data_IF_674640335711
#
_entry.id   IF_674640335711
#
_cell.length_a   1.000
_cell.length_b   1.000
_cell.length_c   1.000
_cell.angle_alpha   90.00
_cell.angle_beta   90.00
_cell.angle_gamma   90.00
#
_symmetry.space_group_name_H-M   'P 1'
#
loop_
_entity.id
_entity.type
_entity.pdbx_description
1 polymer ?
#
# COMPACT_ATOMS: atom_id res chain seq x y z
N UNK A 1 -9.07 -3.36 -7.31
CA UNK A 1 -10.44 -4.11 -6.52
C UNK A 1 -10.54 -4.26 -5.45
N UNK A 2 -11.65 -4.07 -4.60
CA UNK A 2 -12.14 -4.09 -2.94
C UNK A 2 -12.86 -4.99 -3.08
N UNK A 3 -12.82 -5.14 -1.67
CA UNK A 3 -13.79 -6.15 -0.84
C UNK A 3 -14.58 -5.63 0.35
N UNK A 4 -15.45 -5.98 0.84
CA UNK A 4 -16.12 -5.15 2.31
C UNK A 4 -15.52 -5.71 3.63
N UNK A 5 -14.65 -5.18 4.02
CA UNK A 5 -13.66 -5.08 5.63
C UNK A 5 -14.96 -5.66 6.43
N UNK A 6 -13.97 -6.97 7.03
CA UNK A 6 -15.12 -7.33 7.91
C UNK A 6 -14.63 -8.49 8.63
N UNK A 7 -14.95 -9.08 9.60
CA UNK A 7 -14.04 -10.79 10.47
C UNK A 7 -14.01 -11.82 9.35
N UNK A 8 -15.76 -11.54 8.57
CA UNK A 8 -15.49 -12.55 7.64
C UNK A 8 -14.45 -12.79 6.68
N UNK A 9 -14.32 -11.56 6.07
CA UNK A 9 -13.26 -11.53 5.03
C UNK A 9 -11.96 -12.02 5.47
N UNK A 10 -11.15 -11.75 7.05
CA UNK A 10 -9.89 -12.15 7.72
C UNK A 10 -10.01 -13.72 7.58
N UNK A 11 -11.22 -14.09 8.13
CA UNK A 11 -11.34 -15.70 8.19
C UNK A 11 -11.09 -16.46 6.63
N UNK A 12 -11.97 -15.91 5.71
CA UNK A 12 -11.46 -15.94 4.32
C UNK A 12 -10.27 -16.25 3.95
N UNK A 13 -9.85 -14.91 3.79
CA UNK A 13 -7.95 -15.24 3.46
C UNK A 13 -7.39 -15.82 4.39
N UNK A 14 -7.78 -15.78 5.79
CA UNK A 14 -6.61 -17.02 6.46
C UNK A 14 -6.65 -18.60 5.59
N UNK A 15 -7.93 -18.80 5.31
CA UNK A 15 -8.29 -20.43 4.34
C UNK A 15 -7.81 -20.14 3.87
N UNK A 16 -8.10 -19.50 2.67
CA UNK A 16 -6.90 -19.50 1.68
C UNK A 16 -5.67 -19.61 1.36
N UNK A 17 -4.72 -18.62 2.52
CA UNK A 17 -3.48 -18.49 2.93
C UNK A 17 -3.26 -19.89 3.44
N UNK A 18 -3.75 -20.56 4.05
CA UNK A 18 -3.41 -21.43 4.41
C UNK A 18 -3.55 -22.88 3.41
N UNK A 19 -4.72 -22.97 2.61
CA UNK A 19 -4.27 -24.17 1.69
C UNK A 19 -3.17 -23.89 0.85
N UNK A 20 -3.07 -22.37 0.59
CA UNK A 20 -2.28 -22.20 -0.66
C UNK A 20 -0.48 -22.44 -0.32
N UNK A 21 -0.18 -21.99 0.65
CA UNK A 21 1.16 -21.64 1.39
C UNK A 21 2.01 -23.11 2.39
N UNK A 22 0.81 -24.35 2.61
CA UNK A 22 0.90 -25.52 3.25
C UNK A 22 1.52 -25.24 4.94
N UNK A 23 1.14 -24.51 5.23
CA UNK A 23 1.63 -24.41 6.75
C UNK A 23 1.44 -22.90 7.47
N UNK A 24 2.46 -22.43 8.62
CA UNK A 24 2.13 -21.22 9.23
C UNK A 24 2.27 -19.94 8.27
N UNK A 25 1.22 -19.23 7.82
CA UNK A 25 1.92 -18.06 6.84
C UNK A 25 1.74 -16.67 7.61
N UNK A 26 2.27 -15.87 6.90
CA UNK A 26 2.14 -14.61 7.86
C UNK A 26 1.56 -13.65 6.64
N UNK A 27 0.32 -12.65 7.73
CA UNK A 27 -0.36 -11.52 7.09
C UNK A 27 0.31 -10.60 7.28
N UNK A 28 0.29 -9.59 6.45
CA UNK A 28 0.10 -7.67 7.53
C UNK A 28 -1.18 -7.33 7.35
N UNK A 29 -1.72 -6.59 8.56
CA UNK A 29 -2.69 -5.55 8.10
C UNK A 29 -2.17 -4.33 8.50
N UNK A 30 -2.79 -3.48 6.91
CA UNK A 30 -2.73 -1.81 7.09
C UNK A 30 -3.86 -1.45 7.39
N UNK A 31 -4.13 -0.11 7.60
CA UNK A 31 -5.13 0.70 8.04
C UNK A 31 -5.01 2.38 7.53
N UNK A 32 -6.07 2.72 7.01
CA UNK A 32 -5.94 4.68 6.42
C UNK A 32 -6.16 5.31 7.70
N UNK A 33 -7.18 4.70 8.20
CA UNK A 33 -7.80 5.72 9.31
C UNK A 33 -7.75 4.97 10.97
N UNK A 34 -7.16 5.98 11.51
CA UNK A 34 -7.29 5.33 13.09
C UNK A 34 -8.67 4.29 13.88
N UNK A 35 -9.66 5.26 13.21
CA UNK A 35 -11.01 4.24 13.56
C UNK A 35 -11.19 2.96 13.11
N UNK A 36 -9.91 2.60 12.25
CA UNK A 36 -9.81 1.63 11.17
C UNK A 36 -9.28 0.87 12.21
N UNK A 37 -8.39 0.82 13.41
CA UNK A 37 -7.53 0.43 14.26
C UNK A 37 -8.20 -1.00 15.04
N UNK A 38 -9.56 -0.93 15.59
CA UNK A 38 -10.38 -1.81 16.13
C UNK A 38 -9.83 -3.69 15.22
N UNK A 39 -11.06 -2.98 14.11
CA UNK A 39 -11.32 -3.80 13.04
C UNK A 39 -9.80 -4.47 12.40
N UNK A 40 -8.51 -3.77 12.69
CA UNK A 40 -7.74 -4.39 12.62
C UNK A 40 -6.73 -5.53 13.60
N UNK A 41 -7.22 -5.30 14.44
CA UNK A 41 -6.79 -5.77 16.04
C UNK A 41 -7.48 -6.82 15.55
N UNK A 42 -9.02 -6.71 15.27
CA UNK A 42 -9.98 -8.18 15.56
C UNK A 42 -9.39 -9.05 14.02
N UNK A 43 -9.30 -8.58 12.84
CA UNK A 43 -8.55 -8.96 11.83
C UNK A 43 -7.64 -10.07 12.19
N UNK A 44 -6.88 -9.51 13.15
CA UNK A 44 -5.50 -10.20 13.71
C UNK A 44 -5.83 -11.16 14.59
N UNK A 45 -6.26 -11.00 15.61
CA UNK A 45 -7.00 -12.21 16.42
C UNK A 45 -7.81 -13.01 16.16
N UNK A 46 -8.12 -12.78 14.56
CA UNK A 46 -8.71 -13.96 13.42
C UNK A 46 -7.77 -14.97 12.64
N UNK A 47 -6.71 -14.03 12.08
CA UNK A 47 -5.67 -14.52 11.85
C UNK A 47 -4.67 -15.58 12.70
N UNK A 48 -4.56 -15.00 14.02
CA UNK A 48 -3.38 -16.05 14.79
C UNK A 48 -4.59 -17.40 15.16
N UNK A 49 -5.65 -17.19 15.51
CA UNK A 49 -6.82 -18.02 15.67
C UNK A 49 -6.82 -18.99 14.43
N UNK A 50 -6.73 -18.70 13.27
CA UNK A 50 -6.27 -19.34 12.20
C UNK A 50 -4.69 -20.03 12.64
N UNK A 51 -3.79 -19.87 12.91
CA UNK A 51 -2.42 -20.74 12.86
C UNK A 51 -1.91 -19.74 11.82
N UNK A 52 -2.32 -18.40 11.43
CA UNK A 52 -1.33 -17.25 10.75
C UNK A 52 -0.43 -16.56 11.80
N UNK A 53 -0.12 -15.57 11.31
CA UNK A 53 0.83 -14.73 12.05
C UNK A 53 0.81 -13.44 11.26
N UNK A 54 0.07 -12.47 12.42
CA UNK A 54 -0.37 -11.40 11.87
C UNK A 54 0.88 -9.86 12.14
N UNK A 55 1.12 -9.83 11.62
CA UNK A 55 1.81 -8.04 11.56
C UNK A 55 0.85 -6.93 11.43
N UNK A 56 0.94 -6.12 12.63
CA UNK A 56 -0.15 -4.78 12.26
C UNK A 56 1.06 -4.21 11.75
N UNK A 57 0.11 -3.26 10.89
CA UNK A 57 1.08 -1.68 10.93
C UNK A 57 1.36 -0.79 12.10
N UNK A 58 2.19 0.07 12.29
CA UNK A 58 2.38 0.46 13.72
C UNK A 58 1.25 1.14 13.76
N UNK A 59 0.82 2.41 12.72
CA UNK A 59 -0.29 3.36 13.11
C UNK A 59 -0.98 3.02 11.15
N UNK A 60 -1.71 4.29 11.28
CA UNK A 60 -2.57 4.66 10.19
C UNK A 60 -1.72 4.97 8.94
N UNK A 61 -1.64 4.47 7.97
CA UNK A 61 -0.20 4.57 7.16
C UNK A 61 -1.27 4.56 5.50
N UNK A 62 -0.21 4.44 4.62
CA UNK A 62 -1.07 4.73 3.05
C UNK A 62 -0.91 3.53 2.81
N UNK A 63 -1.49 2.90 1.86
CA UNK A 63 -1.60 1.32 1.20
C UNK A 63 -0.13 0.45 0.21
N UNK A 64 0.58 1.88 -0.25
CA UNK A 64 1.79 1.33 -0.54
C UNK A 64 2.78 1.29 0.47
N UNK A 65 2.58 1.56 1.27
CA UNK A 65 3.78 1.15 2.64
C UNK A 65 3.23 -0.45 3.02
N UNK A 66 1.97 -0.97 2.65
CA UNK A 66 1.39 -2.03 2.90
C UNK A 66 1.64 -2.93 2.14
N UNK A 67 2.16 -2.89 0.94
CA UNK A 67 2.26 -3.25 -0.37
C UNK A 67 4.06 -3.42 -0.41
N UNK A 68 4.86 -2.76 -0.12
CA UNK A 68 5.93 -2.56 0.09
C UNK A 68 6.44 -3.35 1.48
N UNK A 69 5.79 -3.28 2.80
CA UNK A 69 5.71 -4.23 3.66
C UNK A 69 6.02 -5.69 3.41
N UNK A 70 4.83 -6.09 2.58
CA UNK A 70 4.60 -7.77 2.39
C UNK A 70 5.87 -8.07 1.68
N UNK A 71 6.71 -7.66 0.69
CA UNK A 71 8.27 -8.19 0.14
C UNK A 71 9.18 -8.20 1.48
N UNK A 72 9.54 -6.81 1.91
CA UNK A 72 10.49 -6.60 3.02
C UNK A 72 9.94 -7.10 4.10
N UNK A 73 9.33 -8.21 4.28
CA UNK A 73 9.03 -9.11 5.31
C UNK A 73 8.82 -10.89 5.13
N UNK A 74 8.61 -10.62 3.70
CA UNK A 74 8.09 -12.10 2.82
C UNK A 74 6.73 -12.50 3.33
N UNK A 75 6.14 -11.66 3.54
CA UNK A 75 4.99 -12.02 4.12
C UNK A 75 4.24 -12.81 2.93
N UNK A 76 2.88 -13.74 3.25
CA UNK A 76 2.22 -14.98 2.14
C UNK A 76 1.12 -13.71 1.67
N UNK A 77 0.77 -12.58 2.38
CA UNK A 77 -0.52 -11.80 1.86
C UNK A 77 -0.07 -9.95 2.76
N UNK A 78 -1.38 -9.59 2.59
CA UNK A 78 -1.53 -8.36 3.29
C UNK A 78 -3.15 -7.96 3.14
N UNK A 79 -3.97 -7.44 4.30
CA UNK A 79 -5.22 -6.46 4.18
C UNK A 79 -4.74 -5.35 4.50
N UNK A 80 -5.26 -4.58 3.52
CA UNK A 80 -5.03 -3.16 3.72
C UNK A 80 -6.36 -2.69 3.94
N UNK A 81 -7.18 -1.69 5.53
CA UNK A 81 -8.78 -1.48 5.63
C UNK A 81 -9.04 -0.17 5.44
N UNK A 82 -10.05 0.24 4.47
CA UNK A 82 -10.21 1.82 4.24
C UNK A 82 -11.11 2.31 5.00
N UNK A 83 -11.32 3.32 5.02
CA UNK A 83 -11.90 4.26 5.91
C UNK A 83 -13.33 3.98 5.34
N UNK A 84 -13.90 3.89 3.92
CA UNK A 84 -14.82 3.70 3.50
C UNK A 84 -15.28 2.20 3.90
N UNK A 85 -15.03 1.29 4.69
CA UNK A 85 -14.94 0.10 5.31
C UNK A 85 -15.16 -1.13 3.93
N UNK A 86 -13.77 -0.72 3.19
CA UNK A 86 -13.03 -1.83 2.18
C UNK A 86 -12.17 -2.47 2.16
N UNK A 87 -11.34 -3.00 2.04
CA UNK A 87 -10.28 -3.65 1.84
C UNK A 87 -9.89 -4.00 0.58
N UNK A 88 -9.13 -3.39 0.48
CA UNK A 88 -7.37 -3.89 -0.76
C UNK A 88 -6.67 -5.45 -0.21
N UNK A 89 -6.37 -5.82 -1.16
CA UNK A 89 -5.69 -7.52 -0.67
C UNK A 89 -4.32 -7.68 -1.61
N UNK A 90 -3.66 -7.68 -0.89
CA UNK A 90 -2.15 -7.95 -1.13
C UNK A 90 -1.99 -9.43 -1.49
N UNK A 91 -1.00 -9.99 -1.94
CA UNK A 91 -0.64 -11.49 -2.46
C UNK A 91 1.09 -11.64 -2.03
N UNK A 92 1.81 -12.55 -1.84
CA UNK A 92 3.12 -12.53 -1.38
C UNK A 92 3.54 -13.82 -1.27
N UNK A 93 4.93 -13.69 -1.13
CA UNK A 93 5.55 -14.79 -0.17
C UNK A 93 5.51 -16.28 -1.13
N UNK A 94 4.78 -17.15 -0.35
CA UNK A 94 4.16 -18.82 -1.35
C UNK A 94 3.02 -18.59 -2.26
N UNK A 95 2.04 -17.22 -1.55
CA UNK A 95 0.62 -17.46 -2.25
C UNK A 95 0.75 -17.41 -3.43
N UNK A 96 1.91 -16.66 -4.02
CA UNK A 96 2.05 -16.08 -5.78
C UNK A 96 3.51 -16.35 -6.33
N UNK A 97 3.42 -16.11 -7.72
CA UNK A 97 4.98 -16.03 -8.38
C UNK A 97 5.84 -14.66 -7.84
N UNK A 98 6.37 -14.78 -7.62
CA UNK A 98 7.85 -13.47 -6.80
C UNK A 98 7.66 -12.41 -7.39
N UNK A 99 6.96 -12.06 -8.54
CA UNK A 99 7.14 -11.47 -9.50
C UNK A 99 5.80 -10.57 -9.51
N UNK A 100 4.70 -11.14 -8.63
CA UNK A 100 3.66 -10.56 -8.18
C UNK A 100 3.52 -10.45 -6.51
N UNK A 101 4.54 -10.66 -5.66
CA UNK A 101 4.71 -10.21 -4.94
C UNK A 101 4.56 -8.74 -4.49
N UNK A 102 3.22 -8.42 -3.39
CA UNK A 102 2.83 -7.28 -3.04
C UNK A 102 1.95 -6.91 -4.24
N UNK A 103 1.19 -7.65 -5.15
CA UNK A 103 0.22 -7.06 -5.76
C UNK A 103 -0.12 -6.78 -5.48
N UNK A 104 -1.80 -6.25 -5.87
CA UNK A 104 -3.75 -6.54 -5.16
C UNK A 104 -3.34 -7.60 -5.93
N UNK A 105 -4.22 -8.73 -5.51
CA UNK A 105 -4.98 -9.80 -5.82
C UNK A 105 -5.69 -9.18 -6.79
N UNK A 106 -5.23 -10.86 -8.00
CA UNK A 106 -6.14 -10.46 -9.32
C UNK A 106 -7.79 -10.91 -8.90
N UNK A 107 -8.58 -10.62 -9.99
CA UNK A 107 -9.99 -11.15 -9.72
C UNK A 107 -10.25 -12.68 -9.53
N UNK A 108 -9.33 -13.69 -10.29
CA UNK A 108 -9.58 -15.06 -9.78
C UNK A 108 -8.88 -15.11 -8.08
N UNK A 109 -8.30 -14.77 -7.77
CA UNK A 109 -7.73 -14.77 -6.40
C UNK A 109 -8.42 -14.59 -5.10
N UNK A 110 -9.10 -13.48 -5.46
CA UNK A 110 -10.50 -12.69 -5.09
C UNK A 110 -11.42 -13.31 -5.04
N UNK A 111 -11.96 -14.09 -6.07
CA UNK A 111 -13.03 -15.43 -6.12
C UNK A 111 -12.58 -16.41 -5.25
N UNK A 112 -11.45 -16.66 -5.29
CA UNK A 112 -11.18 -17.76 -4.06
C UNK A 112 -11.74 -17.47 -2.83
N UNK A 113 -11.28 -16.02 -2.91
CA UNK A 113 -11.37 -15.92 -1.09
C UNK A 113 -13.12 -15.54 -0.86
N UNK A 114 -13.49 -14.97 -1.98
CA UNK A 114 -14.82 -14.87 -1.96
C UNK A 114 -15.35 -16.20 -1.62
N UNK A 115 -15.37 -17.50 -1.96
CA UNK A 115 -15.52 -18.54 -2.23
C UNK A 115 -15.10 -19.47 -0.66
N UNK A 116 -14.25 -18.89 0.07
CA UNK A 116 -13.86 -19.30 0.99
C UNK A 116 -14.69 -18.50 2.11
N UNK A 117 -15.12 -17.27 2.16
CA UNK A 117 -15.86 -16.36 2.90
C UNK A 117 -17.18 -17.26 3.29
N UNK A 118 -17.56 -17.40 2.06
CA UNK A 118 -18.84 -18.06 1.65
C UNK A 118 -19.12 -19.47 2.35
N UNK A 119 -18.03 -20.28 2.45
CA UNK A 119 -17.98 -21.71 3.14
C UNK A 119 -18.10 -21.44 4.34
N UNK A 120 -17.86 -20.51 4.86
CA UNK A 120 -17.77 -20.12 6.60
C UNK A 120 -19.33 -20.45 7.10
N UNK A 121 -20.45 -20.11 6.94
CA UNK A 121 -21.71 -20.39 7.17
C UNK A 121 -22.02 -18.81 7.99
N UNK A 122 -23.50 -18.58 7.39
CA UNK A 122 -23.93 -17.55 8.18
C UNK A 122 -23.84 -16.77 9.90
N UNK A 123 -23.93 -18.24 10.58
CA UNK A 123 -23.98 -18.43 12.18
C UNK A 123 -22.37 -18.74 12.87
N UNK A 124 -21.51 -18.77 12.12
CA UNK A 124 -20.39 -19.22 12.68
C UNK A 124 -19.29 -18.34 13.64
N UNK A 125 -19.40 -18.95 14.55
CA UNK A 125 -18.83 -17.71 15.39
C UNK A 125 -17.18 -18.38 14.90
N UNK A 126 -16.44 -16.47 14.52
CA UNK A 126 -14.90 -16.80 14.40
C UNK A 126 -14.21 -16.58 15.81
N UNK A 127 -13.35 -17.74 15.87
CA UNK A 127 -12.44 -18.17 16.68
C UNK A 127 -11.50 -16.46 16.60
N UNK A 128 -11.17 -16.11 17.82
CA UNK A 128 -9.87 -15.05 18.07
C UNK A 128 -8.91 -15.43 19.05
N UNK A 129 -7.57 -15.41 19.04
CA UNK A 129 -6.93 -15.39 19.57
C UNK A 129 -6.77 -14.11 20.23
N UNK A 130 -6.72 -14.31 22.30
CA UNK A 130 -6.28 -13.41 22.60
C UNK A 130 -5.17 -12.50 22.80
N UNK A 131 -3.73 -12.43 21.86
CA UNK A 131 -3.11 -12.19 21.29
C UNK A 131 -2.33 -13.06 20.64
N UNK A 132 -0.26 -12.61 20.38
CA UNK A 132 0.49 -13.67 18.86
C UNK A 132 0.57 -12.92 18.00
N UNK A 133 -0.08 -11.60 17.55
CA UNK A 133 0.34 -10.75 17.01
C UNK A 133 1.49 -9.50 16.98
N UNK A 134 2.34 -9.13 16.13
CA UNK A 134 3.30 -8.15 16.69
C UNK A 134 3.08 -7.13 15.59
N UNK A 135 3.45 -5.52 15.94
CA UNK A 135 3.65 -4.52 15.04
C UNK A 135 4.89 -4.95 14.32
N UNK A 136 4.24 -4.16 12.83
CA UNK A 136 5.64 -4.23 12.02
C UNK A 136 6.67 -2.66 12.64
N UNK A 137 7.77 -2.98 12.62
CA UNK A 137 8.44 -1.64 13.52
C UNK A 137 8.54 -0.08 12.58
N UNK A 138 8.43 0.74 13.26
CA UNK A 138 8.31 2.08 12.32
C UNK A 138 9.61 2.43 11.12
N UNK A 139 10.84 1.49 11.37
CA UNK A 139 12.34 1.06 10.83
C UNK A 139 11.50 0.88 8.98
N UNK A 140 10.42 0.29 8.84
CA UNK A 140 9.69 -0.21 7.66
C UNK A 140 9.37 1.27 7.23
N UNK A 141 8.97 2.32 7.58
CA UNK A 141 8.67 3.87 7.17
C UNK A 141 9.99 4.10 6.91
N UNK A 142 11.06 4.02 7.98
CA UNK A 142 12.73 4.33 6.81
C UNK A 142 12.91 3.87 5.57
N UNK A 143 12.86 2.58 5.64
CA UNK A 143 13.36 1.65 4.93
C UNK A 143 12.30 2.02 3.46
N UNK A 144 11.13 2.51 3.19
CA UNK A 144 10.44 3.00 2.29
C UNK A 144 11.05 4.06 1.89
N UNK A 145 11.02 5.57 2.41
CA UNK A 145 11.31 6.49 2.13
C UNK A 145 12.81 6.14 1.79
N UNK A 146 13.75 5.24 2.15
CA UNK A 146 15.40 5.48 1.81
C UNK A 146 15.35 4.75 0.87
N UNK A 147 14.32 3.93 -0.07
CA UNK A 147 13.99 3.25 -1.17
C UNK A 147 13.53 4.74 -2.22
N UNK A 148 12.61 4.75 -1.58
CA UNK A 148 11.81 5.83 -2.70
C UNK A 148 13.66 7.11 -3.15
N UNK A 149 13.46 7.39 -1.83
CA UNK A 149 15.16 8.48 -2.59
C UNK A 149 16.18 7.97 -3.31
N UNK A 150 16.56 6.51 -2.98
CA UNK A 150 17.57 5.70 -3.74
C UNK A 150 17.02 5.78 -5.43
N UNK A 151 15.73 5.69 -5.63
CA UNK A 151 15.25 5.11 -7.14
C UNK A 151 15.12 6.59 -7.76
N UNK A 152 14.58 8.01 -6.55
CA UNK A 152 14.47 8.92 -7.40
C UNK A 152 15.19 10.02 -7.21
N UNK A 153 16.89 10.14 -6.82
CA UNK A 153 18.13 10.52 -6.81
C UNK A 153 18.51 10.45 -8.26
N UNK A 154 18.83 9.75 -9.10
CA UNK A 154 18.99 9.47 -10.20
C UNK A 154 18.05 10.96 -11.51
N UNK A 155 17.01 10.98 -10.89
CA UNK A 155 16.12 11.93 -11.86
C UNK A 155 16.39 13.40 -11.70
N UNK A 156 17.28 13.82 -10.48
CA UNK A 156 17.51 14.67 -9.67
C UNK A 156 17.24 16.23 -10.70
N UNK A 157 16.89 17.45 -10.30
CA UNK A 157 16.44 18.70 -10.65
C UNK A 157 17.70 19.65 -10.54
N UNK A 158 17.92 20.64 -11.75
CA UNK A 158 19.49 21.23 -11.52
C UNK A 158 18.77 22.38 -10.54
N UNK A 159 17.59 22.60 -10.25
CA UNK A 159 16.74 23.68 -9.75
C UNK A 159 15.51 23.47 -9.51
N UNK A 160 15.08 22.74 -8.13
CA UNK A 160 13.66 22.24 -8.06
C UNK A 160 12.68 23.46 -7.58
N UNK A 161 11.38 23.22 -8.77
CA UNK A 161 10.41 24.42 -8.09
C UNK A 161 9.55 24.26 -6.31
N UNK A 162 9.30 25.40 -5.75
CA UNK A 162 8.58 24.77 -4.48
C UNK A 162 7.20 23.93 -4.82
N UNK A 163 7.06 23.10 -3.99
CA UNK A 163 6.03 22.25 -4.07
C UNK A 163 5.24 22.93 -2.73
N UNK A 164 3.61 22.76 -3.16
CA UNK A 164 2.49 22.66 -2.21
C UNK A 164 1.94 21.30 -2.05
N UNK A 165 2.22 20.59 -0.55
CA UNK A 165 1.71 19.01 -0.55
C UNK A 165 0.16 18.99 0.80
N UNK A 166 -0.60 18.54 -0.18
CA UNK A 166 -1.86 17.91 0.48
C UNK A 166 -1.66 16.58 0.83
N UNK A 167 -1.24 16.05 2.08
CA UNK A 167 -1.38 14.73 1.82
C UNK A 167 -1.12 14.56 3.63
N UNK A 168 -1.85 13.53 4.03
CA UNK A 168 -2.61 13.44 5.58
C UNK A 168 -1.06 12.50 6.10
N UNK A 169 -0.45 11.85 5.50
CA UNK A 169 0.55 10.69 6.66
C UNK A 169 1.79 11.72 6.80
N UNK A 170 2.46 12.55 6.27
CA UNK A 170 3.50 13.21 6.32
C UNK A 170 4.86 12.87 5.19
N UNK A 171 4.78 11.40 4.61
CA UNK A 171 5.23 10.93 4.02
C UNK A 171 6.04 11.63 2.84
N UNK A 172 5.23 12.41 1.82
CA UNK A 172 5.60 12.91 0.74
C UNK A 172 6.30 14.47 0.87
N UNK A 173 6.16 15.01 2.26
CA UNK A 173 7.25 15.68 2.77
C UNK A 173 8.19 15.54 3.44
N UNK A 174 8.08 14.05 3.90
CA UNK A 174 9.45 13.49 4.51
C UNK A 174 10.61 13.39 3.47
N UNK A 175 9.99 12.62 1.95
CA UNK A 175 10.32 12.30 1.16
C UNK A 175 10.96 13.53 0.45
N UNK A 176 10.09 14.75 -0.29
CA UNK A 176 10.54 15.89 -1.27
C UNK A 176 11.72 16.51 -0.24
N UNK A 177 11.66 16.62 1.39
CA UNK A 177 12.30 17.17 1.89
C UNK A 177 13.80 16.79 1.78
N UNK A 178 13.97 15.38 1.57
CA UNK A 178 15.08 14.76 1.61
C UNK A 178 15.92 14.70 0.06
N UNK A 179 15.27 14.87 -0.27
CA UNK A 179 15.50 15.17 -1.80
C UNK A 179 15.76 15.97 -2.52
N UNK A 180 15.51 17.34 -1.05
CA UNK A 180 16.38 18.71 -1.44
C UNK A 180 15.33 19.16 -1.86
N UNK A 181 13.68 18.77 -2.61
CA UNK A 181 12.98 19.92 -3.24
C UNK A 181 12.23 20.88 -1.51
N UNK A 182 11.73 22.09 -1.83
CA UNK A 182 11.32 22.91 -1.17
C UNK A 182 9.56 22.62 -0.71
N UNK A 183 9.52 23.04 -0.01
CA UNK A 183 7.88 23.11 0.36
C UNK A 183 7.54 24.19 0.82
N UNK A 184 6.66 24.81 -0.09
CA UNK A 184 5.86 26.07 0.46
C UNK A 184 4.42 25.92 0.40
N UNK A 185 4.01 26.34 1.13
CA UNK A 185 2.89 26.01 1.90
C UNK A 185 1.54 27.44 0.97
N UNK A 186 2.48 28.35 1.16
CA UNK A 186 1.77 29.68 0.44
C UNK A 186 2.11 30.10 -1.18
N UNK A 187 2.83 29.19 -1.44
CA UNK A 187 3.45 29.73 -3.10
C UNK A 187 2.59 29.48 -3.92
N UNK A 188 2.72 29.70 -5.13
CA UNK A 188 2.23 29.46 -6.65
C UNK A 188 2.75 28.45 -7.19
N UNK A 189 3.87 27.76 -6.30
CA UNK A 189 4.68 26.84 -7.39
C UNK A 189 3.54 24.95 -7.30
N UNK A 190 4.15 24.15 -7.67
CA UNK A 190 3.53 22.95 -8.37
C UNK A 190 2.94 22.53 -7.02
N UNK A 191 1.49 22.62 -7.14
CA UNK A 191 -0.08 21.75 -5.68
C UNK A 191 0.24 20.32 -6.21
N UNK A 192 0.58 19.35 -5.07
CA UNK A 192 0.18 18.26 -5.21
C UNK A 192 -0.71 17.83 -3.87
N UNK A 193 -1.59 16.76 -4.57
CA UNK A 193 -2.70 16.36 -3.37
C UNK A 193 -2.46 14.73 -3.89
N UNK A 194 -2.20 13.89 -2.55
CA UNK A 194 -2.69 12.67 -2.30
C UNK A 194 -3.31 12.13 -1.95
N UNK A 195 -4.47 11.44 -1.93
CA UNK A 195 -5.40 10.43 -1.43
C UNK A 195 -5.01 9.80 -0.23
N UNK A 196 -6.16 10.26 0.71
CA UNK A 196 -5.72 9.62 2.40
C UNK A 196 -5.44 7.99 2.08
N UNK A 197 -5.40 6.59 1.27
CA UNK A 197 -4.71 5.94 0.73
C UNK A 197 -3.44 5.82 -0.04
N UNK A 198 -3.24 7.07 -0.45
CA UNK A 198 -1.52 6.88 -1.12
C UNK A 198 -1.81 6.54 -2.33
N UNK A 199 -3.18 5.94 -2.70
CA UNK A 199 -2.87 5.66 -4.19
C UNK A 199 -3.17 6.57 -5.50
N UNK A 200 -3.94 7.91 -5.31
CA UNK A 200 -4.14 8.39 -5.87
C UNK A 200 -3.51 9.78 -5.88
N UNK A 201 -2.94 10.16 -7.06
CA UNK A 201 -1.85 11.58 -7.00
C UNK A 201 -2.71 12.68 -8.03
N UNK A 202 -3.37 13.96 -7.38
CA UNK A 202 -3.80 15.26 -8.65
C UNK A 202 -2.19 16.15 -8.15
N UNK A 203 -2.71 17.13 -9.37
CA UNK A 203 -1.51 17.75 -9.13
C UNK A 203 -2.29 18.95 -9.83
N UNK A 204 -1.46 20.42 -9.95
CA UNK A 204 -2.04 21.51 -10.72
C UNK A 204 -1.34 21.77 -12.11
N UNK A 205 -1.02 20.59 -12.39
CA UNK A 205 -0.55 20.01 -13.88
C UNK A 205 -1.97 19.62 -14.40
N UNK A 206 -1.90 19.50 -15.71
CA UNK A 206 -2.89 18.50 -16.62
C UNK A 206 -2.81 17.03 -16.53
N UNK A 207 -3.52 15.96 -16.50
CA UNK A 207 -3.12 14.90 -15.97
C UNK A 207 -2.36 14.53 -17.41
N UNK A 208 -1.97 14.74 -18.62
CA UNK A 208 -1.58 14.61 -19.69
C UNK A 208 -0.02 15.02 -19.47
N UNK A 209 0.72 16.12 -19.01
CA UNK A 209 1.13 16.57 -18.47
C UNK A 209 2.25 15.71 -17.48
N UNK A 210 1.40 15.16 -16.39
CA UNK A 210 1.55 14.27 -15.16
C UNK A 210 2.17 13.19 -16.19
N UNK A 211 1.59 12.99 -16.98
CA UNK A 211 2.32 11.35 -17.32
C UNK A 211 3.26 11.13 -18.39
N UNK A 212 3.24 12.49 -18.70
CA UNK A 212 4.94 13.06 -19.80
C UNK A 212 5.27 13.07 -19.13
N UNK A 213 6.09 13.99 -17.77
CA UNK A 213 6.32 13.99 -16.84
C UNK A 213 6.85 12.93 -16.39
N UNK A 214 6.54 11.95 -15.89
CA UNK A 214 6.35 10.50 -15.29
C UNK A 214 6.85 9.61 -15.92
N UNK A 215 6.83 9.81 -17.55
CA UNK A 215 7.19 8.88 -18.58
C UNK A 215 8.85 7.85 -18.90
N UNK A 216 9.73 8.97 -17.76
CA UNK A 216 11.03 8.25 -17.75
C UNK A 216 11.28 7.80 -16.03
N UNK A 217 9.75 8.13 -15.31
CA UNK A 217 10.01 7.25 -14.09
C UNK A 217 9.40 5.92 -13.83
N UNK A 218 8.23 5.94 -14.57
CA UNK A 218 7.23 5.07 -15.00
C UNK A 218 7.88 3.60 -15.64
N UNK A 219 8.11 2.71 -15.30
CA UNK A 219 8.27 1.26 -15.69
C UNK A 219 6.44 0.69 -15.79
N UNK A 220 6.63 0.28 -16.87
CA UNK A 220 6.15 -0.43 -17.68
C UNK A 220 5.98 -2.15 -16.96
N UNK A 221 4.70 -2.07 -16.22
CA UNK A 221 4.16 -3.23 -15.45
C UNK A 221 2.98 -3.97 -16.24
N UNK A 222 2.64 -4.90 -16.43
CA UNK A 222 1.10 -5.01 -16.97
C UNK A 222 -0.07 -5.38 -15.60
N UNK A 223 0.93 -5.43 -14.11
CA UNK A 223 0.20 -5.37 -13.22
C UNK A 223 0.18 -3.94 -12.61
N UNK A 224 0.78 -3.28 -13.20
CA UNK A 224 0.43 -1.80 -12.57
C UNK A 224 -0.60 -1.32 -12.96
N UNK A 225 -0.96 -0.45 -12.08
CA UNK A 225 -2.46 0.42 -11.95
C UNK A 225 -1.84 1.86 -13.54
N UNK A 226 -3.44 1.36 -13.92
CA UNK A 226 -4.06 2.34 -14.94
C UNK A 226 -5.12 3.48 -14.77
N UNK A 227 -5.50 3.85 -13.50
CA UNK A 227 -6.43 4.59 -13.37
C UNK A 227 -5.82 5.73 -13.41
N UNK A 228 -6.87 6.97 -14.02
CA UNK A 228 -6.47 8.30 -13.54
C UNK A 228 -5.67 8.50 -11.86
N UNK A 229 -4.59 9.60 -12.37
CA UNK A 229 -3.82 9.62 -11.11
C UNK A 229 -3.13 8.70 -10.06
N UNK A 230 -3.26 7.51 -10.83
CA UNK A 230 -2.54 6.08 -10.49
C UNK A 230 -1.16 6.00 -11.26
N UNK A 231 -0.39 5.70 -10.51
CA UNK A 231 1.00 5.42 -10.82
C UNK A 231 1.92 4.70 -10.56
N UNK A 232 2.89 3.70 -10.68
CA UNK A 232 3.79 2.56 -10.07
C UNK A 232 4.92 3.09 -10.61
N UNK A 233 6.09 3.55 -9.89
CA UNK A 233 7.41 4.20 -9.69
C UNK A 233 7.84 3.39 -9.92
N UNK A 234 8.09 2.11 -8.51
CA UNK A 234 8.97 1.11 -8.56
C UNK A 234 8.21 0.17 -8.64
N UNK A 235 7.83 -0.61 -9.15
CA UNK A 235 7.64 -1.79 -9.31
C UNK A 235 8.26 -3.09 -8.88
N UNK A 236 9.67 -2.32 -8.60
CA UNK A 236 10.20 -3.65 -7.68
C UNK A 236 10.03 -3.70 -6.21
N UNK A 237 9.49 -2.99 -5.63
CA UNK A 237 9.11 -2.85 -4.76
C UNK A 237 7.62 -2.97 -4.13
N UNK A 238 7.21 -1.64 -4.87
CA UNK A 238 5.90 -1.21 -5.16
C UNK A 238 4.83 -2.03 -6.34
N UNK A 239 3.87 -2.89 -6.23
CA UNK A 239 3.54 -3.73 -7.42
C UNK A 239 1.78 -2.90 -7.23
N UNK A 240 1.64 -1.97 -6.98
CA UNK A 240 0.55 -1.09 -7.00
C UNK A 240 0.77 0.44 -7.07
N UNK A 241 -0.19 1.30 -7.26
CA UNK A 241 -0.35 2.85 -7.21
C UNK A 241 0.49 3.06 -5.99
N UNK A 242 1.08 3.97 -6.49
CA UNK A 242 2.19 4.69 -5.30
C UNK A 242 2.21 6.47 -5.81
N UNK A 243 1.52 7.26 -5.31
CA UNK A 243 1.31 8.36 -5.51
C UNK A 243 2.10 9.07 -4.28
N UNK A 244 2.78 8.68 -3.12
CA UNK A 244 3.74 9.42 -2.72
C UNK A 244 4.99 9.14 -3.54
N UNK A 245 5.42 8.16 -3.84
CA UNK A 245 7.00 8.06 -5.01
C UNK A 245 6.25 9.11 -5.98
N UNK A 246 5.30 8.74 -6.75
CA UNK A 246 5.57 9.24 -8.19
C UNK A 246 4.67 11.12 -7.92
N UNK A 247 4.12 11.89 -6.89
CA UNK A 247 4.21 12.98 -6.24
C UNK A 247 5.92 13.25 -6.30
N UNK A 248 6.50 12.88 -5.21
CA UNK A 248 8.38 12.80 -5.51
C UNK A 248 8.73 13.29 -6.85
N UNK A 249 8.41 12.07 -7.87
CA UNK A 249 9.12 12.01 -8.90
C UNK A 249 8.45 13.48 -9.93
N UNK A 250 7.28 14.08 -9.65
CA UNK A 250 6.48 14.80 -10.41
C UNK A 250 7.39 15.82 -9.82
N UNK A 251 7.12 16.18 -8.94
CA UNK A 251 8.37 17.65 -7.89
C UNK A 251 9.80 17.78 -8.91
N UNK A 252 10.46 17.05 -8.68
CA UNK A 252 11.78 16.51 -9.87
C UNK A 252 11.60 16.75 -11.09
N UNK A 253 10.76 16.45 -11.92
CA UNK A 253 11.00 16.43 -13.29
C UNK A 253 10.66 17.53 -13.35
N UNK A 254 9.71 18.32 -12.79
CA UNK A 254 8.61 19.51 -13.19
C UNK A 254 10.23 20.90 -13.06
N UNK A 255 10.73 20.66 -12.23
CA UNK A 255 12.29 21.68 -12.25
C UNK A 255 12.93 22.00 -13.39
N UNK A 256 12.41 21.65 -14.54
CA UNK A 256 13.51 21.66 -16.05
C UNK A 256 13.26 23.04 -16.47
#
# INVERSE_FOLDING_TARGET
MTRSAGPSLFAGIASFLASATRGRFRLIIGYEDPRCDELARDGAAIIEAANGHALLMPRALPAPLTAFAVRMVMADGAVYVRASGEALIYLGGRAVERTREGAPASETELALIDQAVAGLGEDTALPRAEGGWEFVGEGMIGAYVDRAVSRLSDLGSRSPVPVRVDEASGLLATLLERLGVPIDEAGAGLALRVSTDGRTLASSLPEDAVRQCLAHALTTNPAAPSGPGQYCVDPAFVLDADAITAGAALALMTAR
#
